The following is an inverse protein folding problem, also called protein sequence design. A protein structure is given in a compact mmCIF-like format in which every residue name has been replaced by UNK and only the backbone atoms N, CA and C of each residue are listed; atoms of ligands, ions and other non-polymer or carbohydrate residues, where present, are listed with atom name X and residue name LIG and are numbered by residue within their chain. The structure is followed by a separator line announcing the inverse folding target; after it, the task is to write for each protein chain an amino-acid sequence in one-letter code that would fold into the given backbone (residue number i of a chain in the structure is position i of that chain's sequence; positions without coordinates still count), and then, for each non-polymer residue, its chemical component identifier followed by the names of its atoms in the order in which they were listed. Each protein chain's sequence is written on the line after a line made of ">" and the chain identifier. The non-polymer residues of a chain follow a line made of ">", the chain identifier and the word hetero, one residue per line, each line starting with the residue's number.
data_IF_886538240522
#
_entry.id   IF_886538240522
#
_cell.length_a   1.000
_cell.length_b   1.000
_cell.length_c   1.000
_cell.angle_alpha   90.00
_cell.angle_beta   90.00
_cell.angle_gamma   90.00
#
_symmetry.space_group_name_H-M   'P 1'
#
loop_
_entity.id
_entity.type
_entity.pdbx_description
1 polymer ?
#
# COMPACT_ATOMS: atom_id res chain seq x y z
N UNK A 1 16.24 24.41 21.78
CA UNK A 1 15.75 23.45 21.50
C UNK A 1 16.21 22.62 20.06
N UNK A 2 15.86 21.29 19.76
CA UNK A 2 16.25 20.69 18.71
C UNK A 2 15.10 20.84 17.69
N UNK A 3 16.51 21.07 16.69
CA UNK A 3 15.63 21.91 15.64
C UNK A 3 14.81 20.39 14.65
N UNK A 4 13.90 20.75 14.01
CA UNK A 4 12.88 19.90 13.56
C UNK A 4 13.35 19.94 11.82
N UNK A 5 13.99 19.17 11.01
CA UNK A 5 13.96 19.04 9.56
C UNK A 5 13.62 18.62 9.04
N UNK A 6 12.51 17.51 9.48
CA UNK A 6 11.81 16.68 8.61
C UNK A 6 10.72 16.37 9.48
N UNK A 7 9.81 15.95 9.01
CA UNK A 7 8.36 15.72 9.38
C UNK A 7 8.04 14.24 8.26
N UNK A 8 7.79 13.09 9.30
CA UNK A 8 7.30 12.43 7.76
C UNK A 8 6.12 11.97 8.55
N UNK A 9 4.63 11.56 7.91
CA UNK A 9 3.51 11.32 8.10
C UNK A 9 2.86 10.56 7.72
N UNK A 10 2.26 9.60 8.44
CA UNK A 10 0.98 8.65 7.74
C UNK A 10 -0.12 9.20 7.59
N UNK A 11 -0.66 8.46 6.40
CA UNK A 11 -2.07 9.20 6.03
C UNK A 11 -3.46 9.07 6.73
N UNK A 12 -3.75 7.65 6.49
CA UNK A 12 -4.90 7.19 7.27
C UNK A 12 -5.22 7.26 8.74
N UNK A 13 -6.00 8.07 9.09
CA UNK A 13 -6.15 8.08 11.07
C UNK A 13 -5.00 9.00 11.67
N UNK A 14 -4.01 9.63 10.75
CA UNK A 14 -2.65 10.26 10.93
C UNK A 14 -3.11 11.74 10.62
N UNK A 15 -2.87 12.19 9.50
CA UNK A 15 -2.96 13.39 8.78
C UNK A 15 -4.09 13.64 8.12
N UNK A 16 -4.70 12.37 7.76
CA UNK A 16 -6.16 12.76 7.19
C UNK A 16 -7.57 12.30 8.56
N UNK A 17 -8.45 12.95 7.78
CA UNK A 17 -9.55 12.86 8.78
C UNK A 17 -10.05 11.45 7.66
N UNK A 18 -11.74 11.03 8.85
CA UNK A 18 -12.44 10.29 8.38
C UNK A 18 -12.85 10.02 7.14
N UNK A 19 -12.91 11.73 6.42
CA UNK A 19 -13.09 12.07 5.20
C UNK A 19 -12.60 12.06 4.21
N UNK A 20 -11.61 11.67 4.58
CA UNK A 20 -9.90 11.55 3.73
C UNK A 20 -9.73 13.28 3.36
N UNK A 21 -9.72 14.06 4.03
CA UNK A 21 -8.91 15.61 4.25
C UNK A 21 -8.62 16.11 5.13
N UNK A 22 -7.06 16.69 5.07
CA UNK A 22 -6.46 17.56 5.68
C UNK A 22 -7.00 18.95 6.47
N UNK A 23 -6.90 19.12 7.19
CA UNK A 23 -7.99 19.42 8.31
C UNK A 23 -6.68 21.40 7.96
N UNK A 24 -7.85 22.21 7.61
CA UNK A 24 -7.38 23.43 6.93
C UNK A 24 -6.38 23.87 8.07
N UNK A 25 -6.33 24.27 9.29
CA UNK A 25 -5.87 24.40 10.33
C UNK A 25 -4.29 23.66 9.86
N UNK A 26 -3.78 22.28 10.18
CA UNK A 26 -2.88 21.11 9.73
C UNK A 26 -2.07 21.23 8.51
N UNK A 27 -3.17 21.85 7.34
CA UNK A 27 -2.32 22.62 6.52
C UNK A 27 -1.96 23.64 6.41
N UNK A 28 -1.66 24.57 7.28
CA UNK A 28 -1.88 25.92 7.07
C UNK A 28 -0.26 25.56 8.13
N UNK A 29 -0.23 24.97 9.55
CA UNK A 29 0.98 24.36 10.20
C UNK A 29 2.22 23.94 9.13
N UNK A 30 1.53 23.17 8.27
CA UNK A 30 2.67 22.08 7.36
C UNK A 30 2.88 23.05 6.19
N UNK A 31 2.23 24.01 5.83
CA UNK A 31 2.66 24.63 4.63
C UNK A 31 3.39 25.63 5.09
N UNK A 32 3.13 26.63 6.62
CA UNK A 32 4.39 27.31 6.89
C UNK A 32 5.74 26.64 7.69
N UNK A 33 5.92 25.63 8.27
CA UNK A 33 6.97 25.11 8.48
C UNK A 33 7.73 24.68 7.10
N UNK A 34 7.18 23.97 6.17
CA UNK A 34 8.16 24.11 5.00
C UNK A 34 8.77 25.57 4.68
N UNK A 35 8.24 26.60 4.60
CA UNK A 35 8.40 27.74 4.23
C UNK A 35 9.75 27.68 5.04
N UNK A 36 9.77 27.68 6.47
CA UNK A 36 10.77 27.41 7.38
C UNK A 36 12.02 26.51 7.13
N UNK A 37 11.89 26.07 6.11
CA UNK A 37 12.86 24.40 5.41
C UNK A 37 12.70 23.13 6.15
N UNK A 38 11.43 23.18 7.06
CA UNK A 38 11.10 21.70 7.42
C UNK A 38 10.87 20.59 6.02
N UNK A 39 11.40 19.88 6.00
CA UNK A 39 11.03 18.86 4.51
C UNK A 39 9.92 18.04 5.52
N UNK A 40 9.14 17.66 4.67
CA UNK A 40 7.54 16.69 4.73
C UNK A 40 7.45 15.88 3.79
N UNK A 41 7.35 14.55 4.47
CA UNK A 41 7.23 13.72 3.57
C UNK A 41 5.77 12.75 4.30
N UNK A 42 5.13 12.71 3.01
CA UNK A 42 3.75 11.85 3.27
C UNK A 42 4.33 10.06 3.19
N UNK A 43 3.98 9.24 4.35
CA UNK A 43 4.37 7.67 4.03
C UNK A 43 2.76 7.07 4.10
N UNK A 44 2.84 6.21 3.06
CA UNK A 44 1.42 5.09 3.25
C UNK A 44 1.68 3.91 2.57
N UNK A 45 0.54 2.97 3.04
CA UNK A 45 0.74 1.26 2.16
C UNK A 45 0.07 2.28 0.63
N UNK A 46 -0.38 3.25 0.11
CA UNK A 46 -0.91 3.93 -1.11
C UNK A 46 0.28 4.02 -1.92
N UNK A 47 -0.26 3.97 -3.35
CA UNK A 47 0.40 4.23 -4.42
C UNK A 47 0.77 5.73 -4.22
N UNK A 48 1.67 6.14 -5.49
CA UNK A 48 2.19 7.50 -5.35
C UNK A 48 1.10 8.63 -6.25
N UNK A 49 0.09 7.77 -6.93
CA UNK A 49 -0.91 8.59 -7.93
C UNK A 49 -1.84 9.00 -6.80
N UNK A 50 -2.22 8.51 -5.48
CA UNK A 50 -3.21 8.77 -4.45
C UNK A 50 -2.32 9.72 -3.43
N UNK A 51 -1.19 9.80 -3.26
CA UNK A 51 -0.72 10.93 -2.52
C UNK A 51 0.02 12.18 -3.32
N UNK A 52 -0.34 12.31 -3.98
CA UNK A 52 0.38 13.32 -4.95
C UNK A 52 -1.07 14.30 -4.64
N UNK A 53 -2.13 13.56 -4.90
CA UNK A 53 -3.37 14.33 -4.36
C UNK A 53 -2.91 15.54 -3.57
N UNK A 54 -2.47 14.61 -2.07
CA UNK A 54 -2.51 15.82 -0.83
C UNK A 54 -1.16 16.30 -0.73
N UNK A 55 0.13 15.50 -1.29
CA UNK A 55 1.29 16.31 -2.07
C UNK A 55 1.06 17.52 -2.38
N UNK A 56 0.16 17.94 -3.69
CA UNK A 56 -0.53 19.25 -4.29
C UNK A 56 -1.07 19.98 -3.24
N UNK A 57 -1.91 19.64 -2.51
CA UNK A 57 -2.63 20.27 -1.50
C UNK A 57 -1.64 21.45 -0.40
N UNK A 58 -0.12 19.81 -0.10
CA UNK A 58 0.56 21.11 0.71
C UNK A 58 1.73 21.87 -0.24
N UNK A 59 1.26 22.08 -1.52
CA UNK A 59 2.25 22.55 -2.31
C UNK A 59 4.04 21.85 -2.65
N UNK A 60 3.78 21.04 -2.00
CA UNK A 60 5.15 19.63 -1.61
C UNK A 60 6.21 20.13 -2.93
N UNK A 61 5.60 19.98 -4.11
CA UNK A 61 6.51 20.12 -5.53
C UNK A 61 7.52 21.30 -5.58
N UNK A 62 7.08 22.31 -4.86
CA UNK A 62 7.74 23.29 -4.35
C UNK A 62 9.42 23.68 -3.61
N UNK A 63 9.01 22.25 -2.85
CA UNK A 63 10.46 22.23 -2.10
C UNK A 63 10.77 21.26 -2.27
N UNK A 64 11.71 20.95 -2.99
CA UNK A 64 12.97 19.49 -3.49
C UNK A 64 13.16 18.36 -2.19
N UNK A 65 13.51 18.85 -0.73
CA UNK A 65 13.66 18.45 0.04
C UNK A 65 12.41 17.39 0.70
N UNK A 66 10.93 18.33 0.26
CA UNK A 66 9.81 16.53 0.51
C UNK A 66 9.92 15.71 -0.81
N UNK A 67 9.30 14.82 0.14
CA UNK A 67 8.82 13.78 -0.85
C UNK A 67 7.86 12.88 -0.39
N UNK A 68 7.91 11.33 -0.90
CA UNK A 68 6.83 10.29 -0.67
C UNK A 68 7.43 9.07 -0.59
N UNK A 69 7.16 8.58 0.73
CA UNK A 69 7.19 6.31 1.03
C UNK A 69 5.95 6.27 0.30
N UNK A 70 5.62 5.41 -0.12
CA UNK A 70 4.87 4.77 -0.87
C UNK A 70 4.92 3.05 -0.61
N UNK A 71 3.26 2.38 -1.23
CA UNK A 71 3.80 0.80 -0.90
C UNK A 71 4.30 0.42 0.34
N UNK A 72 3.92 0.57 1.50
CA UNK A 72 4.97 0.52 3.00
C UNK A 72 6.55 0.39 2.82
N UNK A 73 6.77 1.24 2.11
CA UNK A 73 8.23 1.81 1.95
C UNK A 73 9.08 0.90 0.65
N UNK A 74 8.09 0.15 -0.09
CA UNK A 74 8.58 -0.50 -1.39
C UNK A 74 9.00 0.56 -2.27
N UNK A 75 8.67 1.88 -2.08
CA UNK A 75 9.31 2.97 -3.09
C UNK A 75 9.23 4.31 -2.77
N UNK A 76 10.33 4.92 -3.22
CA UNK A 76 10.63 6.63 -2.57
C UNK A 76 10.13 7.52 -3.35
N UNK A 77 9.71 8.30 -3.26
CA UNK A 77 9.75 9.71 -4.29
C UNK A 77 10.22 11.21 -3.83
N UNK A 78 10.76 11.45 -4.71
CA UNK A 78 10.90 12.78 -4.57
C UNK A 78 9.91 14.15 -4.56
N UNK A 79 9.79 14.94 -4.10
CA UNK A 79 8.79 16.30 -4.46
C UNK A 79 7.89 16.21 -5.60
N UNK A 80 8.73 15.91 -6.62
CA UNK A 80 8.49 15.85 -8.72
C UNK A 80 8.10 14.67 -8.77
N UNK A 81 7.71 13.74 -7.86
CA UNK A 81 7.57 12.14 -8.23
C UNK A 81 8.90 11.58 -8.89
N UNK A 82 9.71 12.19 -8.63
CA UNK A 82 10.98 11.03 -9.54
C UNK A 82 11.44 9.95 -8.72
N UNK A 83 11.39 8.54 -9.11
CA UNK A 83 11.26 7.80 -8.01
C UNK A 83 12.84 7.60 -6.94
N UNK A 84 13.08 7.62 -6.31
CA UNK A 84 14.67 7.25 -5.90
C UNK A 84 14.86 6.32 -5.53
N UNK A 85 14.25 5.48 -4.91
CA UNK A 85 14.70 4.03 -4.18
C UNK A 85 13.56 3.30 -4.74
N UNK A 86 13.34 2.41 -5.54
CA UNK A 86 12.81 0.73 -5.12
C UNK A 86 13.10 -0.29 -4.74
N UNK A 87 12.62 -0.69 -3.78
CA UNK A 87 12.87 -2.25 -3.33
C UNK A 87 12.29 -3.52 -4.65
N UNK A 88 12.95 -4.55 -4.80
CA UNK A 88 12.84 -5.70 -5.46
C UNK A 88 10.88 -6.23 -4.82
N UNK A 89 10.23 -6.05 -6.59
CA UNK A 89 8.70 -6.60 -6.45
C UNK A 89 8.83 -7.63 -6.74
N UNK A 90 7.53 -8.58 -6.10
CA UNK A 90 6.73 -9.98 -5.89
C UNK A 90 6.75 -10.67 -7.46
N UNK A 91 7.53 -11.68 -8.08
CA UNK A 91 7.21 -12.19 -8.79
C UNK A 91 5.83 -12.51 -9.40
N UNK A 92 6.25 -13.85 -10.72
CA UNK A 92 5.18 -14.58 -11.03
C UNK A 92 5.62 -15.67 -10.08
N UNK A 93 6.61 -16.32 -9.90
CA UNK A 93 6.93 -17.45 -9.00
C UNK A 93 6.38 -17.23 -7.61
N UNK A 94 6.22 -15.69 -6.82
CA UNK A 94 5.86 -15.23 -6.05
C UNK A 94 4.04 -15.22 -5.71
N UNK A 95 3.93 -15.05 -6.62
CA UNK A 95 2.25 -15.34 -6.85
C UNK A 95 1.66 -16.45 -6.70
N UNK A 96 2.39 -17.42 -7.25
CA UNK A 96 2.11 -18.71 -7.60
C UNK A 96 2.27 -19.77 -5.82
N UNK A 97 2.85 -19.39 -5.50
CA UNK A 97 3.72 -19.63 -4.15
C UNK A 97 2.25 -19.08 -3.13
N UNK A 98 1.81 -17.51 -2.90
CA UNK A 98 0.88 -17.08 -2.17
C UNK A 98 0.18 -17.67 -2.97
N UNK A 99 -0.79 -18.01 -3.91
CA UNK A 99 -2.06 -18.45 -3.98
C UNK A 99 -1.87 -19.83 -3.76
N UNK A 100 -1.24 -20.95 -3.59
CA UNK A 100 -1.13 -22.10 -2.98
C UNK A 100 -1.82 -21.94 -1.35
N UNK A 101 -0.66 -20.66 -1.01
CA UNK A 101 -0.95 -20.38 0.37
C UNK A 101 -2.12 -19.77 0.45
N UNK A 102 -3.16 -19.32 -0.09
CA UNK A 102 -4.45 -18.30 -0.16
C UNK A 102 -5.41 -19.32 -0.01
N UNK A 103 -5.41 -20.38 -1.22
CA UNK A 103 -6.36 -21.66 -1.21
C UNK A 103 -6.48 -22.65 0.41
N UNK A 104 -5.01 -23.19 0.63
CA UNK A 104 -4.74 -24.19 1.50
C UNK A 104 -5.07 -23.54 2.94
N UNK A 105 -4.98 -21.86 2.58
CA UNK A 105 -5.24 -21.21 4.25
C UNK A 105 -6.75 -20.85 4.40
N UNK A 106 -7.17 -20.72 3.38
CA UNK A 106 -9.10 -19.90 3.23
C UNK A 106 -8.92 -18.43 2.82
N UNK A 107 -8.11 -18.00 2.56
CA UNK A 107 -8.19 -16.61 2.37
C UNK A 107 -8.11 -16.12 0.65
N UNK A 108 -9.35 -15.13 0.56
CA UNK A 108 -9.11 -14.07 -0.56
C UNK A 108 -8.09 -14.06 -0.89
N UNK A 109 -7.33 -13.82 -2.28
CA UNK A 109 -6.26 -13.16 -2.37
C UNK A 109 -6.71 -11.48 -3.82
N UNK A 110 -5.71 -10.84 -3.13
CA UNK A 110 -5.88 -9.93 -4.33
C UNK A 110 -4.36 -9.11 -4.83
N UNK A 111 -4.19 -9.18 -5.86
CA UNK A 111 -2.80 -8.55 -6.76
C UNK A 111 -3.16 -7.44 -7.17
N UNK A 112 -2.25 -6.58 -6.67
CA UNK A 112 -2.35 -4.93 -7.35
C UNK A 112 -1.48 -5.07 -8.30
N UNK A 113 -1.85 -4.67 -9.71
CA UNK A 113 -0.80 -4.53 -10.85
C UNK A 113 -1.20 -2.94 -10.55
N UNK A 114 -0.51 -2.27 -11.69
CA UNK A 114 0.02 -0.37 -12.21
C UNK A 114 -1.51 0.17 -12.18
N UNK A 115 -2.64 -0.35 -13.20
CA UNK A 115 -3.41 -0.19 -13.19
C UNK A 115 -4.74 -0.93 -13.12
N UNK A 116 -4.66 -1.89 -12.81
CA UNK A 116 -5.56 -3.09 -12.52
C UNK A 116 -5.94 -4.34 -11.18
N UNK A 117 -6.81 -4.31 -10.36
CA UNK A 117 -7.00 -5.84 -9.62
C UNK A 117 -7.26 -6.81 -10.54
N UNK A 118 -6.12 -8.08 -10.11
CA UNK A 118 -6.97 -9.57 -9.84
C UNK A 118 -7.30 -9.90 -9.17
N UNK A 119 -8.45 -10.34 -8.90
CA UNK A 119 -8.89 -11.23 -7.48
C UNK A 119 -9.36 -12.72 -7.69
N UNK A 120 -8.93 -13.09 -6.61
CA UNK A 120 -8.98 -14.60 -6.35
C UNK A 120 -9.92 -14.94 -5.39
N UNK A 121 -11.16 -14.96 -5.68
CA UNK A 121 -12.65 -15.43 -4.63
C UNK A 121 -12.57 -16.48 -4.55
N UNK A 122 -12.20 -17.25 -3.30
CA UNK A 122 -12.66 -18.60 -3.16
C UNK A 122 -13.79 -18.71 -1.97
N UNK A 123 -14.61 -17.44 -1.98
CA UNK A 123 -16.20 -17.55 -1.48
C UNK A 123 -16.06 -17.18 0.29
N UNK A 124 -14.64 -16.72 0.59
CA UNK A 124 -14.77 -16.40 1.96
C UNK A 124 -15.42 -15.23 3.15
N UNK A 125 -15.22 -14.39 1.86
CA UNK A 125 -15.08 -13.07 2.61
C UNK A 125 -16.35 -12.14 1.82
N UNK A 126 -16.85 -11.81 0.84
CA UNK A 126 -17.83 -11.18 0.25
C UNK A 126 -17.68 -9.76 0.56
N UNK A 127 -17.05 -9.31 0.87
CA UNK A 127 -16.19 -7.94 1.62
C UNK A 127 -15.85 -7.09 0.01
N UNK A 128 -15.77 -7.83 -1.04
CA UNK A 128 -14.70 -7.05 -2.57
C UNK A 128 -15.28 -6.20 -3.00
N UNK A 129 -16.14 -6.17 -2.83
CA UNK A 129 -17.74 -5.17 -3.72
C UNK A 129 -17.10 -3.52 -3.25
N UNK A 130 -16.94 -3.64 -1.93
CA UNK A 130 -16.87 -1.90 -1.66
C UNK A 130 -15.86 -1.34 -1.64
N UNK A 131 -14.54 -2.16 -1.67
CA UNK A 131 -13.09 -1.31 -1.09
C UNK A 131 -13.22 -0.69 -2.91
N UNK A 132 -13.12 -0.72 -4.33
CA UNK A 132 -12.68 -0.95 -5.44
C UNK A 132 -13.16 -0.22 -6.53
N UNK A 133 -14.29 0.71 -5.98
CA UNK A 133 -15.18 0.97 -6.52
C UNK A 133 -14.34 2.01 -8.33
N UNK A 134 -13.17 2.65 -7.85
CA UNK A 134 -12.27 3.12 -8.84
C UNK A 134 -11.40 2.34 -9.88
N UNK A 135 -11.24 1.07 -10.10
CA UNK A 135 -10.72 0.74 -10.28
C UNK A 135 -10.90 -0.42 -11.45
N UNK A 136 -10.45 -1.15 -12.35
CA UNK A 136 -10.54 -2.44 -13.15
C UNK A 136 -10.24 -3.45 -12.64
N UNK A 137 -10.97 -3.88 -12.20
CA UNK A 137 -10.91 -5.42 -11.45
C UNK A 137 -11.59 -6.55 -12.41
N UNK A 138 -10.66 -7.88 -12.28
CA UNK A 138 -10.99 -8.80 -13.35
C UNK A 138 -11.33 -9.79 -11.46
N UNK A 139 -12.08 -10.46 -11.90
CA UNK A 139 -12.46 -11.80 -10.97
C UNK A 139 -11.67 -13.37 -11.54
N UNK A 140 -10.99 -14.12 -11.45
CA UNK A 140 -10.32 -15.32 -12.03
C UNK A 140 -10.04 -16.04 -10.62
N UNK A 141 -9.99 -17.49 -11.57
CA UNK A 141 -9.87 -18.72 -10.61
C UNK A 141 -8.35 -19.35 -10.78
N UNK A 142 -7.73 -18.85 -11.97
CA UNK A 142 -6.59 -19.74 -12.41
C UNK A 142 -5.59 -18.35 -12.35
N UNK A 143 -4.17 -18.24 -11.93
CA UNK A 143 -3.10 -17.12 -11.83
C UNK A 143 -2.63 -17.20 -13.36
N UNK A 144 -2.65 -18.25 -14.47
CA UNK A 144 -2.95 -18.52 -15.67
C UNK A 144 -3.57 -17.59 -16.51
N UNK A 145 -4.90 -16.90 -16.22
CA UNK A 145 -5.61 -16.14 -16.80
C UNK A 145 -4.76 -15.12 -17.04
N UNK A 146 -3.68 -14.42 -16.08
CA UNK A 146 -3.45 -13.15 -15.92
C UNK A 146 -2.39 -12.92 -16.72
N UNK A 147 -2.52 -11.67 -17.49
CA UNK A 147 -1.82 -11.39 -19.04
C UNK A 147 -0.38 -11.44 -18.51
N UNK A 148 0.46 -11.98 -19.37
CA UNK A 148 2.32 -12.49 -19.03
C UNK A 148 2.91 -10.80 -18.79
N UNK A 149 2.51 -9.94 -19.25
CA UNK A 149 3.13 -8.44 -19.65
C UNK A 149 2.72 -8.07 -18.63
N UNK A 150 2.02 -8.44 -17.44
CA UNK A 150 1.78 -7.85 -16.08
C UNK A 150 2.20 -8.01 -15.04
N UNK A 151 2.82 -9.29 -14.51
CA UNK A 151 3.84 -9.26 -14.10
C UNK A 151 4.73 -9.07 -13.46
N UNK A 152 5.23 -8.24 -14.50
CA UNK A 152 6.34 -7.12 -14.73
C UNK A 152 5.77 -5.38 -13.86
N UNK A 153 4.69 -5.59 -13.39
CA UNK A 153 3.63 -3.96 -13.01
C UNK A 153 3.38 -4.68 -11.65
N UNK A 154 3.65 -5.50 -10.79
CA UNK A 154 3.37 -5.77 -9.67
C UNK A 154 3.43 -4.89 -8.61
N UNK A 155 2.62 -4.60 -7.87
CA UNK A 155 2.47 -3.33 -6.38
C UNK A 155 2.48 -4.23 -5.26
N UNK A 156 1.43 -4.98 -4.80
CA UNK A 156 1.55 -5.43 -3.57
C UNK A 156 0.69 -6.81 -4.32
N UNK A 157 0.58 -7.84 -3.00
CA UNK A 157 -0.95 -8.61 -2.81
C UNK A 157 -1.33 -8.59 -1.20
N UNK A 158 -2.54 -8.38 -1.26
CA UNK A 158 -3.19 -9.03 0.35
C UNK A 158 -4.12 -9.73 -0.34
N UNK A 159 -4.11 -10.74 1.41
CA UNK A 159 -4.99 -11.63 1.85
C UNK A 159 -5.55 -11.17 2.50
N UNK A 160 -7.24 -11.70 2.62
CA UNK A 160 -8.53 -11.08 3.32
C UNK A 160 -9.53 -12.43 3.52
N UNK A 161 -9.42 -11.95 4.69
CA UNK A 161 -10.75 -12.95 5.39
C UNK A 161 -11.40 -12.54 6.82
N UNK A 162 -12.31 -13.34 7.20
CA UNK A 162 -12.92 -12.20 8.79
C UNK A 162 -11.76 -12.21 9.86
N UNK A 163 -12.22 -11.14 10.70
CA UNK A 163 -10.87 -10.82 11.52
C UNK A 163 -10.92 -12.06 12.65
N UNK A 164 -11.18 -13.19 13.02
CA UNK A 164 -11.29 -14.35 13.84
C UNK A 164 -10.08 -15.30 13.18
N UNK A 165 -10.84 -15.40 11.89
CA UNK A 165 -9.58 -16.20 10.94
C UNK A 165 -8.20 -15.77 10.58
N UNK A 166 -8.22 -14.43 10.42
CA UNK A 166 -6.90 -13.39 10.18
C UNK A 166 -5.80 -13.69 11.30
N UNK A 167 -6.62 -13.11 12.94
CA UNK A 167 -5.83 -13.46 14.07
C UNK A 167 -5.16 -14.96 14.15
N UNK A 168 -6.31 -15.88 13.90
CA UNK A 168 -5.57 -17.19 13.89
C UNK A 168 -4.37 -17.50 13.08
N UNK A 169 -4.68 -17.15 11.43
CA UNK A 169 -3.62 -17.44 10.65
C UNK A 169 -2.00 -16.93 10.56
N UNK A 170 -2.66 -15.63 11.08
CA UNK A 170 -1.62 -14.44 10.42
C UNK A 170 -0.15 -14.75 11.33
N UNK A 171 0.04 -15.24 12.69
CA UNK A 171 0.85 -15.73 13.50
C UNK A 171 1.96 -16.69 12.86
N UNK A 172 1.05 -17.77 12.20
CA UNK A 172 1.49 -18.90 11.74
C UNK A 172 2.17 -18.62 10.42
N UNK A 173 1.29 -17.85 9.56
CA UNK A 173 2.41 -17.56 8.08
C UNK A 173 3.72 -16.60 7.93
N UNK A 174 3.38 -15.63 9.35
CA UNK A 174 4.20 -14.56 9.61
C UNK A 174 5.50 -15.70 9.86
N UNK A 175 5.19 -16.82 10.73
CA UNK A 175 6.28 -17.55 10.88
C UNK A 175 6.82 -18.52 9.48
N UNK A 176 6.39 -19.18 8.94
CA UNK A 176 6.34 -19.86 7.71
C UNK A 176 7.15 -18.99 6.49
N UNK A 177 6.61 -17.72 6.40
CA UNK A 177 7.02 -16.93 5.58
C UNK A 177 8.15 -16.10 5.48
N UNK A 178 8.58 -16.12 6.79
CA UNK A 178 9.49 -14.71 6.83
C UNK A 178 10.98 -14.69 6.26
N UNK A 179 10.71 -15.79 5.58
CA UNK A 179 12.16 -15.81 4.76
C UNK A 179 12.07 -15.24 3.64
N UNK A 180 11.31 -15.41 3.29
CA UNK A 180 10.72 -14.39 1.55
C UNK A 180 9.54 -13.40 1.61
N UNK A 181 8.80 -13.57 2.36
CA UNK A 181 7.88 -12.46 2.25
C UNK A 181 7.42 -12.01 3.84
N UNK A 182 7.53 -10.31 3.91
CA UNK A 182 6.80 -9.83 4.90
C UNK A 182 5.43 -9.62 4.92
N UNK A 183 4.93 -9.84 6.33
CA UNK A 183 2.75 -9.85 6.36
C UNK A 183 2.92 -8.32 7.05
N UNK A 184 2.27 -7.66 6.61
CA UNK A 184 1.41 -6.39 7.30
C UNK A 184 0.16 -6.14 7.08
N UNK A 185 -0.42 -6.69 8.76
CA UNK A 185 -1.86 -6.09 8.95
C UNK A 185 -2.01 -5.22 8.98
N UNK A 186 -2.91 -4.30 8.02
CA UNK A 186 -3.33 -3.01 7.36
C UNK A 186 -4.28 -2.75 8.39
N UNK A 187 -5.50 -3.73 7.83
CA UNK A 187 -7.16 -3.65 8.73
C UNK A 187 -7.28 -5.30 10.07
N UNK A 188 -8.96 -5.53 9.91
CA UNK A 188 -8.86 -6.15 11.03
C UNK A 188 -8.98 -7.66 10.10
N UNK A 189 -9.57 -7.41 8.57
CA UNK A 189 -9.49 -8.47 7.78
C UNK A 189 -8.68 -8.47 6.77
N UNK A 190 -7.95 -7.61 6.91
CA UNK A 190 -7.37 -7.19 5.42
C UNK A 190 -5.44 -7.66 5.77
N UNK A 191 -4.49 -8.12 5.10
CA UNK A 191 -3.26 -8.17 5.01
C UNK A 191 -2.51 -7.60 4.16
N UNK A 192 -1.67 -6.99 3.89
CA UNK A 192 -0.25 -7.10 2.52
C UNK A 192 0.84 -8.14 3.05
N UNK A 193 1.10 -8.28 2.03
CA UNK A 193 2.64 -9.17 1.48
C UNK A 193 3.35 -8.17 0.71
N UNK A 194 4.81 -8.44 1.03
CA UNK A 194 5.94 -7.77 0.45
C UNK A 194 6.89 -8.55 0.21
N UNK A 195 7.57 -8.52 -0.82
CA UNK A 195 8.64 -8.80 -0.48
C UNK A 195 9.80 -9.06 0.67
N UNK A 196 10.80 -9.50 0.93
CA UNK A 196 11.64 -9.31 2.23
C UNK A 196 13.09 -8.21 1.61
#
# INVERSE_FOLDING_TARGET
>A
MKNIDMIVMDMDGTLLTSQQKILPYTKDILMNLQKQGVSLVLASGRDISSLEYYGKQLDMDQYPQSGYIVLNGLEIYNSKKECLHREQRLTKDDLMILNEIAQTSFFDMIIFFETCLYIFDYGHTGIMEEHFIDRERHIVDDIHEIPEHLFSTIKKVAFVQSETMMSEKIPILQKQMSSRFSICRVEKDWVEINPV
#
